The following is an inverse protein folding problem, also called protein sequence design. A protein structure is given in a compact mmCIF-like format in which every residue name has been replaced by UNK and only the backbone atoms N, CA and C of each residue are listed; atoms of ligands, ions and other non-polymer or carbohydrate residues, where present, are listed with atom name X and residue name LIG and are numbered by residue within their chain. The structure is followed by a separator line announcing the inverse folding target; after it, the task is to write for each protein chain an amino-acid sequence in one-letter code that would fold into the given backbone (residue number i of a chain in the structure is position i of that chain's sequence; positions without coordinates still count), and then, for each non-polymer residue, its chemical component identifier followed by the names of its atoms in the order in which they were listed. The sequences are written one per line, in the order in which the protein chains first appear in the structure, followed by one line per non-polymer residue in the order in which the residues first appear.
data_IF_721531557265
#
_entry.id   IF_721531557265
#
_cell.length_a   1.000
_cell.length_b   1.000
_cell.length_c   1.000
_cell.angle_alpha   90.00
_cell.angle_beta   90.00
_cell.angle_gamma   90.00
#
_symmetry.space_group_name_H-M   'P 1'
#
loop_
_entity.id
_entity.type
_entity.pdbx_description
1 polymer ?
#
# COMPACT_ATOMS: atom_id res chain seq x y z
N UNK A 1 17.08 -3.40 -5.77
CA UNK A 1 16.01 -4.91 -5.32
C UNK A 1 14.56 -4.33 -5.79
N UNK A 2 13.91 -3.11 -7.05
CA UNK A 2 13.08 -3.09 -7.73
C UNK A 2 12.71 -3.38 -8.81
N UNK A 3 14.19 -3.25 -9.52
CA UNK A 3 14.54 -3.59 -10.80
C UNK A 3 14.96 -4.87 -11.30
N UNK A 4 15.19 -5.65 -9.79
CA UNK A 4 15.59 -7.59 -10.52
C UNK A 4 13.76 -7.96 -10.59
N UNK A 5 13.22 -7.13 -9.99
CA UNK A 5 11.33 -7.92 -10.24
C UNK A 5 11.35 -8.35 -11.49
N UNK A 6 10.82 -9.41 -11.76
CA UNK A 6 10.17 -9.99 -13.38
C UNK A 6 8.88 -9.40 -13.52
N UNK A 7 8.87 -8.46 -14.07
CA UNK A 7 7.36 -7.94 -14.51
C UNK A 7 6.76 -8.44 -15.59
N UNK A 8 7.57 -9.76 -16.02
CA UNK A 8 6.67 -10.42 -17.24
C UNK A 8 5.92 -11.52 -17.14
N UNK A 9 6.19 -11.74 -15.70
CA UNK A 9 5.30 -13.15 -14.64
C UNK A 9 3.52 -12.85 -15.20
N UNK A 10 2.91 -13.75 -15.66
CA UNK A 10 1.50 -13.87 -15.38
C UNK A 10 1.26 -15.39 -14.83
N UNK A 11 -0.06 -14.61 -14.53
CA UNK A 11 -0.46 -16.31 -13.88
C UNK A 11 -1.43 -16.23 -15.02
N UNK A 12 -1.97 -17.80 -14.86
CA UNK A 12 -3.29 -18.08 -15.96
C UNK A 12 -4.23 -17.48 -15.31
N UNK A 13 -5.40 -17.13 -16.06
CA UNK A 13 -7.32 -16.71 -14.95
C UNK A 13 -7.07 -17.69 -14.16
N UNK A 14 -7.33 -19.35 -14.24
CA UNK A 14 -7.86 -20.14 -14.18
C UNK A 14 -7.11 -20.68 -12.50
N UNK A 15 -5.72 -20.88 -12.62
CA UNK A 15 -4.99 -20.68 -10.98
C UNK A 15 -5.17 -19.74 -10.28
N UNK A 16 -5.15 -18.49 -11.02
CA UNK A 16 -5.10 -17.24 -10.46
C UNK A 16 -6.69 -17.38 -9.81
N UNK A 17 -7.65 -17.49 -10.50
CA UNK A 17 -9.00 -17.62 -9.39
C UNK A 17 -8.89 -18.59 -8.46
N UNK A 18 -8.59 -19.87 -8.49
CA UNK A 18 -8.18 -20.93 -7.75
C UNK A 18 -7.74 -20.45 -6.49
N UNK A 19 -6.38 -20.16 -6.75
CA UNK A 19 -5.45 -18.85 -5.81
C UNK A 19 -5.87 -18.13 -5.14
N UNK A 20 -6.77 -17.29 -5.64
CA UNK A 20 -7.37 -16.03 -4.70
C UNK A 20 -8.69 -16.95 -4.02
N UNK A 21 -9.75 -17.67 -4.72
CA UNK A 21 -10.66 -18.29 -3.68
C UNK A 21 -10.11 -18.32 -2.61
N UNK A 22 -8.78 -19.70 -2.13
CA UNK A 22 -8.10 -19.68 -1.16
C UNK A 22 -7.85 -19.21 -0.18
N UNK A 23 -6.68 -18.07 -1.02
CA UNK A 23 -6.68 -16.74 0.11
C UNK A 23 -7.76 -16.06 0.51
N UNK A 24 -9.11 -15.55 -0.28
CA UNK A 24 -10.09 -14.85 0.65
C UNK A 24 -10.90 -15.66 1.48
N UNK A 25 -10.82 -16.84 1.46
CA UNK A 25 -11.12 -17.76 2.71
C UNK A 25 -10.03 -17.56 3.89
N UNK A 26 -8.62 -17.97 3.82
CA UNK A 26 -8.11 -17.86 4.50
C UNK A 26 -7.48 -16.56 5.57
N UNK A 27 -8.04 -15.58 4.68
CA UNK A 27 -7.95 -13.64 4.76
C UNK A 27 -9.15 -13.63 6.40
N UNK A 28 -10.49 -14.50 5.59
CA UNK A 28 -11.43 -14.08 6.87
C UNK A 28 -11.36 -15.11 7.61
N UNK A 29 -10.44 -16.13 8.37
CA UNK A 29 -9.98 -16.88 9.04
C UNK A 29 -9.38 -15.61 10.10
N UNK A 30 -7.94 -15.44 9.11
CA UNK A 30 -6.82 -14.33 9.93
C UNK A 30 -7.64 -13.72 10.44
N UNK A 31 -8.63 -12.79 10.47
CA UNK A 31 -9.18 -12.02 10.75
C UNK A 31 -10.27 -12.07 11.46
N UNK A 32 -10.85 -13.38 11.88
CA UNK A 32 -11.47 -13.95 13.29
C UNK A 32 -10.40 -14.01 14.02
N UNK A 33 -8.98 -15.17 13.87
CA UNK A 33 -7.93 -14.77 14.86
C UNK A 33 -7.25 -13.69 14.98
N UNK A 34 -7.20 -12.46 14.28
CA UNK A 34 -6.57 -11.54 14.79
C UNK A 34 -7.57 -10.82 16.11
N UNK A 35 -8.87 -10.81 15.97
CA UNK A 35 -9.81 -10.43 16.49
C UNK A 35 -9.37 -11.06 17.93
N UNK A 36 -9.98 -12.71 18.16
CA UNK A 36 -10.06 -13.59 19.43
C UNK A 36 -8.87 -13.38 20.25
N UNK A 37 -7.73 -12.94 19.24
CA UNK A 37 -6.13 -13.07 20.14
C UNK A 37 -5.74 -11.35 20.30
N UNK A 38 -6.66 -10.65 20.36
CA UNK A 38 -6.40 -9.49 20.26
C UNK A 38 -5.54 -8.96 19.18
N UNK A 39 -5.37 -8.98 18.23
CA UNK A 39 -4.21 -8.29 17.67
C UNK A 39 -3.95 -7.34 16.51
N UNK A 40 -3.74 -6.07 16.71
CA UNK A 40 -3.99 -4.86 15.89
C UNK A 40 -3.04 -5.76 14.51
N UNK A 41 -4.00 -4.88 13.33
CA UNK A 41 -2.95 -5.20 12.07
C UNK A 41 -2.98 -4.04 11.28
N UNK A 42 -1.89 -3.00 10.80
CA UNK A 42 -1.67 -2.36 10.15
C UNK A 42 -1.51 -2.77 8.65
N UNK A 43 -1.94 -2.10 7.89
CA UNK A 43 -1.75 -3.10 5.83
C UNK A 43 -1.40 -1.77 5.14
N UNK A 44 -0.76 -1.76 4.97
CA UNK A 44 -0.29 -0.63 3.94
C UNK A 44 -0.46 -0.55 2.40
N UNK A 45 -0.61 0.31 1.53
CA UNK A 45 -0.80 -0.55 0.20
C UNK A 45 -0.24 0.97 -0.40
N UNK A 46 1.29 0.82 -0.83
CA UNK A 46 2.48 1.68 -1.31
C UNK A 46 2.56 1.00 -2.78
N UNK A 47 3.25 2.16 -3.83
CA UNK A 47 3.06 2.08 -5.19
C UNK A 47 2.88 3.12 -5.99
N UNK A 48 3.20 3.03 -6.94
CA UNK A 48 3.13 3.90 -8.66
C UNK A 48 1.97 4.48 -8.88
N UNK A 49 1.64 5.53 -9.13
CA UNK A 49 0.32 5.90 -9.50
C UNK A 49 -0.17 5.23 -10.69
N UNK A 50 -1.25 4.79 -10.37
CA UNK A 50 -2.17 3.97 -11.70
C UNK A 50 -1.38 2.28 -11.19
N UNK A 51 -0.99 2.14 -10.51
CA UNK A 51 -0.13 0.19 -10.30
C UNK A 51 -1.75 -0.19 -9.72
N UNK A 52 -3.00 0.11 -9.40
CA UNK A 52 -3.97 -0.50 -8.68
C UNK A 52 -3.79 -0.39 -7.34
N UNK A 53 -3.45 0.37 -6.60
CA UNK A 53 -3.46 0.04 -4.93
C UNK A 53 -5.31 0.03 -5.08
N UNK A 54 -5.69 0.98 -5.36
CA UNK A 54 -7.78 0.68 -4.58
C UNK A 54 -7.81 -0.28 -5.34
N UNK A 55 -7.65 -1.03 -6.84
CA UNK A 55 -8.32 -2.12 -6.56
C UNK A 55 -7.53 -3.18 -6.05
N UNK A 56 -6.74 -3.62 -5.69
CA UNK A 56 -5.98 -4.20 -4.52
C UNK A 56 -7.02 -4.26 -3.27
N UNK A 57 -6.67 -2.87 -2.77
CA UNK A 57 -7.82 -2.34 -1.39
C UNK A 57 -9.47 -3.43 -1.59
N UNK A 58 -9.84 -2.69 -2.88
CA UNK A 58 -10.88 -3.12 -2.75
C UNK A 58 -11.09 -5.23 -2.97
N UNK A 59 -10.56 -5.38 -3.61
CA UNK A 59 -10.56 -7.00 -3.31
C UNK A 59 -10.29 -7.65 -2.10
N UNK A 60 -8.63 -7.18 -1.64
CA UNK A 60 -8.99 -7.66 -0.51
C UNK A 60 -10.07 -7.50 0.73
N UNK A 61 -10.94 -6.51 0.75
CA UNK A 61 -11.78 -6.03 1.69
C UNK A 61 -13.49 -7.06 1.33
N UNK A 62 -13.51 -7.19 0.38
CA UNK A 62 -14.32 -7.99 -0.06
C UNK A 62 -14.65 -9.59 0.88
N UNK A 63 -13.25 -9.79 1.14
CA UNK A 63 -13.92 -11.21 1.78
C UNK A 63 -13.57 -10.96 3.35
N UNK A 64 -13.57 -9.77 3.85
CA UNK A 64 -13.57 -9.06 5.34
C UNK A 64 -14.68 -8.70 5.99
N UNK A 65 -14.86 -9.16 7.48
CA UNK A 65 -16.02 -8.49 8.10
C UNK A 65 -15.85 -7.11 8.18
N UNK A 66 -16.44 -6.47 7.72
CA UNK A 66 -17.12 -4.43 7.73
C UNK A 66 -16.70 -4.29 8.97
N UNK A 67 -16.66 -4.96 10.23
CA UNK A 67 -17.08 -4.45 11.19
C UNK A 67 -15.61 -4.63 11.79
N UNK A 68 -14.68 -5.14 11.26
CA UNK A 68 -13.69 -5.57 11.85
C UNK A 68 -12.20 -5.05 11.30
N UNK A 69 -12.73 -4.12 10.13
CA UNK A 69 -11.58 -3.07 9.56
C UNK A 69 -11.98 -1.39 8.84
N UNK A 70 -10.89 -0.83 9.18
CA UNK A 70 -11.42 0.49 7.98
C UNK A 70 -10.21 1.05 6.87
N UNK A 71 -10.70 1.67 5.91
CA UNK A 71 -9.76 2.38 5.22
C UNK A 71 -9.49 3.47 4.80
N UNK A 72 -8.22 4.29 4.99
CA UNK A 72 -8.11 5.59 5.21
C UNK A 72 -7.47 6.03 3.68
N UNK A 73 -7.72 6.55 2.83
CA UNK A 73 -6.63 7.09 1.62
C UNK A 73 -5.98 8.45 2.59
N UNK A 74 -4.47 8.00 2.36
CA UNK A 74 -3.94 8.47 3.29
C UNK A 74 -2.94 10.05 2.32
N UNK A 75 -4.15 9.63 0.79
CA UNK A 75 -2.97 10.91 0.24
C UNK A 75 -2.39 12.33 0.50
N UNK A 76 -2.55 13.32 -0.22
CA UNK A 76 -1.84 14.18 0.24
C UNK A 76 -2.04 14.80 1.56
N UNK A 77 -1.20 15.86 2.21
CA UNK A 77 -1.57 16.43 3.69
C UNK A 77 -2.06 17.45 3.51
N UNK A 78 -3.56 18.10 4.41
CA UNK A 78 -4.18 18.59 3.96
C UNK A 78 -3.55 19.78 5.00
N UNK A 79 -3.75 20.79 4.65
CA UNK A 79 -3.52 22.54 5.27
C UNK A 79 -4.02 22.02 7.06
N UNK A 80 -5.14 20.70 7.39
CA UNK A 80 -4.78 21.36 8.94
C UNK A 80 -3.99 19.67 9.33
N UNK A 81 -3.53 19.01 8.79
CA UNK A 81 -2.22 18.48 9.08
C UNK A 81 -0.98 18.94 9.12
N UNK A 82 -0.95 19.81 8.50
CA UNK A 82 0.38 20.72 8.74
C UNK A 82 0.31 21.60 10.10
N UNK A 83 -0.55 21.12 10.87
CA UNK A 83 -0.55 21.77 12.06
C UNK A 83 0.43 21.32 13.21
N UNK A 84 0.72 19.91 12.60
CA UNK A 84 0.76 18.44 13.54
C UNK A 84 2.19 17.85 12.87
N UNK A 85 3.16 17.16 13.81
CA UNK A 85 3.91 16.42 13.14
C UNK A 85 3.67 15.58 12.27
N UNK A 86 4.43 15.40 10.84
CA UNK A 86 4.01 14.30 9.88
C UNK A 86 3.22 12.96 10.45
N UNK A 87 3.51 12.76 11.16
CA UNK A 87 3.32 11.29 11.90
C UNK A 87 2.07 10.90 12.56
N UNK A 88 1.55 12.44 13.04
CA UNK A 88 0.29 12.11 13.64
C UNK A 88 -0.56 11.89 12.64
N UNK A 89 -1.24 11.72 11.45
CA UNK A 89 -2.13 11.82 10.85
C UNK A 89 -1.97 9.77 10.69
N UNK A 90 -1.12 9.06 10.61
CA UNK A 90 -1.14 7.78 10.81
C UNK A 90 -1.56 7.78 12.39
N UNK A 91 -0.82 7.81 13.34
CA UNK A 91 -0.76 7.19 14.49
C UNK A 91 -2.26 8.17 15.67
N UNK A 92 -2.68 9.03 15.04
CA UNK A 92 -4.19 8.76 15.16
C UNK A 92 -5.45 7.73 14.60
N UNK A 93 -4.83 7.13 13.60
CA UNK A 93 -5.43 5.83 13.26
C UNK A 93 -4.53 4.30 13.38
N UNK A 94 -4.40 4.26 14.64
CA UNK A 94 -3.67 2.94 14.95
C UNK A 94 -4.51 2.29 15.17
N UNK A 95 -4.96 1.16 14.51
CA UNK A 95 -6.37 0.05 14.87
C UNK A 95 -6.24 -0.32 16.70
N UNK A 96 -6.95 -0.34 17.43
CA UNK A 96 -7.60 -0.64 18.43
C UNK A 96 -7.31 -2.75 18.00
N UNK A 97 -6.93 -3.03 19.67
CA UNK A 97 -6.37 -4.05 19.52
C UNK A 97 -7.72 -5.32 19.04
N UNK A 98 -7.31 -5.95 18.24
CA UNK A 98 -8.61 -7.22 17.28
C UNK A 98 -8.63 -6.65 15.99
N UNK A 99 -8.29 -5.22 15.75
CA UNK A 99 -8.54 -4.40 14.82
C UNK A 99 -7.53 -4.70 13.51
N UNK A 100 -8.36 -3.84 11.86
CA UNK A 100 -7.50 -3.82 10.72
C UNK A 100 -7.58 -2.78 10.22
N UNK A 101 -6.77 -2.37 10.15
CA UNK A 101 -6.70 -0.63 9.11
C UNK A 101 -5.71 -0.96 8.12
N UNK A 102 -6.35 -0.51 6.79
CA UNK A 102 -5.88 -0.46 5.49
C UNK A 102 -5.57 1.13 5.56
N UNK A 103 -4.46 1.16 4.64
CA UNK A 103 -3.67 2.66 4.29
C UNK A 103 -3.51 3.02 2.75
N UNK A 104 -4.28 3.23 2.01
CA UNK A 104 -4.25 3.67 0.48
C UNK A 104 -2.89 5.00 0.82
N UNK A 105 -1.82 4.67 0.70
CA UNK A 105 -0.17 5.32 0.66
C UNK A 105 0.04 5.59 2.56
N UNK A 106 1.43 5.54 2.27
CA UNK A 106 1.75 5.20 3.68
C UNK A 106 2.59 6.65 4.46
N UNK A 107 3.56 6.37 5.08
CA UNK A 107 4.27 7.50 5.92
C UNK A 107 5.96 7.26 4.51
N UNK A 108 6.07 6.42 4.29
CA UNK A 108 7.01 6.26 2.87
C UNK A 108 7.12 7.88 2.12
N UNK A 109 5.72 7.67 1.80
CA UNK A 109 5.50 9.22 1.13
C UNK A 109 6.31 10.41 1.79
N UNK A 110 6.37 10.78 2.85
CA UNK A 110 7.08 11.85 3.67
C UNK A 110 8.65 11.32 3.35
N UNK A 111 8.91 10.06 3.57
CA UNK A 111 10.39 10.22 3.11
C UNK A 111 11.11 11.11 2.12
N UNK A 112 10.28 10.26 1.14
CA UNK A 112 10.38 10.81 -0.66
C UNK A 112 10.25 12.53 0.03
N UNK A 113 9.24 12.86 0.43
CA UNK A 113 9.18 14.58 0.26
C UNK A 113 9.69 15.14 0.79
N UNK A 114 10.83 14.80 1.86
CA UNK A 114 11.74 15.34 3.23
C UNK A 114 10.90 15.75 3.98
N UNK A 115 9.66 15.34 4.83
CA UNK A 115 8.60 15.38 5.93
C UNK A 115 9.25 14.27 6.85
N UNK A 116 9.76 13.19 6.37
CA UNK A 116 9.98 12.28 7.80
C UNK A 116 11.20 11.76 7.25
N UNK A 117 12.00 11.06 7.91
CA UNK A 117 13.74 10.01 7.68
C UNK A 117 13.04 8.86 7.96
N UNK A 118 13.97 8.13 7.28
CA UNK A 118 14.17 6.28 7.43
C UNK A 118 14.35 6.38 8.91
N UNK A 119 14.71 6.53 9.63
CA UNK A 119 15.09 6.07 11.18
C UNK A 119 13.85 6.46 12.16
N UNK A 120 12.97 7.61 11.71
CA UNK A 120 11.78 7.84 12.30
C UNK A 120 10.83 7.24 12.31
N UNK A 121 10.45 6.28 10.66
CA UNK A 121 9.80 5.48 10.28
C UNK A 121 10.24 4.26 10.82
N UNK A 122 11.45 3.71 10.66
CA UNK A 122 12.33 2.59 11.30
C UNK A 122 11.48 2.80 13.25
N UNK A 123 11.86 3.49 13.69
CA UNK A 123 11.47 3.78 15.32
C UNK A 123 10.19 3.59 15.25
N UNK A 124 9.13 4.48 14.63
CA UNK A 124 7.96 4.10 14.85
C UNK A 124 7.49 2.56 14.54
N UNK A 125 8.10 2.12 13.48
CA UNK A 125 7.44 0.62 12.72
C UNK A 125 8.15 0.52 14.06
N UNK A 126 9.52 -0.07 14.59
CA UNK A 126 9.80 -0.86 15.68
C UNK A 126 8.75 -0.30 16.91
N UNK A 127 8.15 0.25 17.34
CA UNK A 127 7.87 0.48 18.42
C UNK A 127 6.41 -0.09 18.55
N UNK A 128 5.43 0.10 17.43
CA UNK A 128 4.40 -0.23 16.94
C UNK A 128 4.07 -1.84 17.33
N UNK A 129 5.82 -3.04 16.11
CA UNK A 129 5.62 -4.11 16.71
C UNK A 129 6.17 -4.69 17.73
N UNK A 130 6.31 -3.71 17.94
CA UNK A 130 7.18 -4.28 19.84
C UNK A 130 6.05 -4.54 20.70
N UNK A 131 4.53 -3.59 20.58
CA UNK A 131 3.78 -3.54 21.43
C UNK A 131 2.44 -4.54 20.45
N UNK A 132 3.08 -5.50 19.75
CA UNK A 132 2.37 -6.47 18.89
C UNK A 132 1.71 -6.61 17.93
N UNK A 133 1.63 -5.26 17.47
CA UNK A 133 1.03 -5.29 15.98
C UNK A 133 1.79 -5.82 14.82
N UNK A 134 0.85 -6.49 13.93
CA UNK A 134 1.02 -6.50 13.26
C UNK A 134 1.50 -5.97 11.90
N UNK A 135 2.62 -5.28 11.07
CA UNK A 135 2.65 -4.55 10.01
C UNK A 135 2.82 -5.24 8.75
N UNK A 136 1.76 -5.25 7.83
CA UNK A 136 2.16 -5.62 6.51
C UNK A 136 2.12 -4.60 5.48
N UNK A 137 3.32 -4.61 4.42
CA UNK A 137 3.60 -3.63 3.90
C UNK A 137 3.63 -4.26 2.08
N UNK A 138 2.63 -3.92 1.31
CA UNK A 138 2.49 -3.79 -0.01
C UNK A 138 2.87 -2.82 -1.09
N UNK A 139 4.46 -3.03 -2.10
CA UNK A 139 4.27 -2.59 -2.93
C UNK A 139 4.02 -2.86 -3.72
N UNK A 140 3.20 -2.01 -5.10
CA UNK A 140 2.75 -2.56 -6.56
C UNK A 140 3.57 -2.14 -7.25
N UNK A 141 3.96 -2.89 -8.13
CA UNK A 141 4.95 -2.28 -9.07
C UNK A 141 4.82 -2.41 -10.59
N UNK A 142 4.65 -1.77 -11.85
CA UNK A 142 4.20 -1.55 -12.85
C UNK A 142 5.57 -1.30 -13.73
N UNK A 143 5.17 -1.43 -15.15
CA UNK A 143 6.07 -0.86 -15.81
C UNK A 143 6.07 0.78 -16.68
N UNK A 144 6.85 1.31 -16.86
CA UNK A 144 6.78 2.46 -17.03
C UNK A 144 5.94 2.72 -18.43
N UNK A 145 6.10 1.53 -19.55
CA UNK A 145 5.15 2.06 -20.36
C UNK A 145 3.55 1.54 -19.86
N UNK A 146 3.88 0.40 -18.79
CA UNK A 146 2.28 0.00 -18.31
C UNK A 146 1.49 0.77 -17.58
N UNK A 147 2.24 2.32 -16.78
CA UNK A 147 1.61 2.88 -15.91
C UNK A 147 1.06 4.50 -16.85
N UNK A 148 2.08 4.47 -18.24
CA UNK A 148 1.93 5.32 -18.98
C UNK A 148 0.08 4.99 -19.63
N UNK A 149 0.15 3.95 -20.00
CA UNK A 149 -1.13 3.20 -20.86
C UNK A 149 -2.47 3.31 -20.02
N UNK A 150 -2.21 3.21 -18.36
CA UNK A 150 -3.42 3.05 -17.58
C UNK A 150 -3.75 4.62 -17.75
N UNK A 151 -2.90 5.39 -17.10
CA UNK A 151 -3.27 6.94 -17.09
C UNK A 151 -3.96 7.30 -18.35
N UNK A 152 -3.72 6.83 -19.03
CA UNK A 152 -3.88 7.23 -20.56
C UNK A 152 -5.74 6.51 -20.91
N UNK A 153 -6.02 5.27 -20.08
CA UNK A 153 -7.17 4.72 -20.72
C UNK A 153 -7.94 5.64 -19.43
N UNK A 154 -7.09 5.73 -18.08
CA UNK A 154 -8.23 6.32 -17.65
C UNK A 154 -8.75 7.82 -17.80
N UNK A 155 -7.50 8.90 -18.63
CA UNK A 155 -7.96 9.61 -18.65
C UNK A 155 -9.05 9.78 -19.86
N UNK A 156 -9.24 8.86 -20.87
CA UNK A 156 -9.89 8.63 -22.26
C UNK A 156 -11.55 8.56 -21.40
N UNK A 157 -11.52 7.96 -20.50
CA UNK A 157 -12.96 7.46 -20.43
C UNK A 157 -13.36 8.54 -19.11
N UNK A 158 -14.52 9.37 -19.60
CA UNK A 158 -15.03 10.45 -19.01
C UNK A 158 -15.76 10.08 -17.71
N UNK A 159 -16.38 9.18 -17.40
CA UNK A 159 -16.57 8.44 -15.80
C UNK A 159 -15.46 8.58 -14.77
N UNK A 160 -14.27 8.28 -15.28
CA UNK A 160 -13.08 7.84 -14.31
C UNK A 160 -11.83 9.12 -15.02
N UNK A 161 -11.80 9.88 -15.71
CA UNK A 161 -10.58 10.98 -16.08
C UNK A 161 -10.30 11.98 -14.87
N UNK A 162 -11.37 12.15 -13.61
CA UNK A 162 -11.39 12.95 -13.27
C UNK A 162 -10.23 12.47 -11.44
N UNK A 163 -9.85 10.94 -12.21
CA UNK A 163 -8.99 10.57 -11.14
C UNK A 163 -7.37 10.15 -11.00
N UNK A 164 -7.58 10.95 -12.78
CA UNK A 164 -5.67 11.43 -12.83
C UNK A 164 -5.59 12.72 -13.02
N UNK A 165 -4.63 13.40 -11.54
CA UNK A 165 -4.19 14.33 -11.62
C UNK A 165 -2.63 14.65 -12.36
N UNK A 166 -2.87 15.73 -12.63
CA UNK A 166 -1.76 16.43 -13.19
C UNK A 166 -0.29 16.13 -12.22
N UNK A 167 -0.29 16.02 -11.13
CA UNK A 167 0.68 15.07 -10.43
C UNK A 167 0.58 13.62 -10.67
N UNK A 168 -0.04 12.88 -10.87
CA UNK A 168 0.13 11.73 -11.72
C UNK A 168 0.78 11.73 -13.32
N UNK A 169 0.65 12.27 -14.16
CA UNK A 169 1.45 12.52 -15.40
C UNK A 169 3.08 13.11 -14.85
N UNK A 170 3.34 14.39 -13.83
CA UNK A 170 4.33 14.63 -13.44
C UNK A 170 5.07 13.31 -12.75
N UNK A 171 4.56 12.83 -11.81
CA UNK A 171 5.32 11.12 -11.37
C UNK A 171 5.68 10.36 -12.33
N UNK A 172 4.87 9.94 -13.30
CA UNK A 172 5.26 9.33 -14.42
C UNK A 172 6.35 9.82 -15.20
N UNK A 173 6.31 11.19 -15.73
CA UNK A 173 7.85 11.93 -16.08
C UNK A 173 8.92 11.51 -15.52
N UNK A 174 9.07 11.10 -14.34
CA UNK A 174 9.94 10.94 -13.15
C UNK A 174 9.91 9.58 -12.51
N UNK A 175 9.41 8.49 -13.58
CA UNK A 175 9.27 7.41 -13.04
C UNK A 175 10.78 6.47 -12.45
N UNK A 176 11.34 6.75 -13.30
CA UNK A 176 13.02 6.67 -12.92
C UNK A 176 13.78 7.09 -11.71
N UNK A 177 13.30 8.01 -11.13
CA UNK A 177 14.13 9.03 -10.06
C UNK A 177 12.74 8.56 -8.77
N UNK A 178 11.90 8.32 -9.12
CA UNK A 178 10.76 7.44 -8.26
C UNK A 178 11.26 6.32 -7.95
N UNK A 179 11.18 5.60 -8.70
CA UNK A 179 11.64 4.43 -8.81
C UNK A 179 12.69 3.64 -7.65
N UNK A 180 13.61 4.62 -8.31
CA UNK A 180 15.11 4.70 -7.28
C UNK A 180 14.95 5.19 -5.78
N UNK A 181 14.69 6.35 -5.62
CA UNK A 181 13.98 6.29 -4.48
C UNK A 181 13.32 5.61 -3.63
N UNK A 182 12.16 4.97 -4.27
CA UNK A 182 11.51 3.85 -3.42
C UNK A 182 12.14 2.54 -2.90
N UNK A 183 13.21 2.25 -3.86
CA UNK A 183 14.31 1.21 -4.29
C UNK A 183 14.82 1.65 -2.68
N UNK A 184 15.65 2.26 -2.52
CA UNK A 184 16.65 2.80 -1.82
C UNK A 184 15.23 2.95 0.05
N UNK A 185 14.64 3.61 0.14
CA UNK A 185 13.50 3.62 1.29
C UNK A 185 13.00 2.48 1.53
N UNK A 186 12.65 1.20 0.36
CA UNK A 186 12.12 0.18 1.23
C UNK A 186 13.14 -0.85 1.46
N UNK A 187 14.79 -0.72 0.97
CA UNK A 187 15.81 -1.46 1.31
C UNK A 187 16.04 -0.97 2.94
N UNK A 188 15.84 0.41 3.20
CA UNK A 188 16.03 0.89 4.15
C UNK A 188 15.23 0.98 5.12
N UNK A 189 14.44 0.38 4.94
CA UNK A 189 12.94 -0.06 5.99
C UNK A 189 12.33 -1.31 5.71
N UNK A 190 13.11 -2.58 5.50
CA UNK A 190 12.98 -3.78 5.59
C UNK A 190 13.57 -4.29 6.43
N UNK A 191 12.52 -5.07 7.39
CA UNK A 191 12.65 -5.50 8.66
C UNK A 191 11.54 -6.79 8.87
N UNK A 192 12.31 -7.79 9.63
CA UNK A 192 11.95 -9.04 9.52
C UNK A 192 10.64 -8.86 10.44
N UNK A 193 9.99 -8.00 11.33
CA UNK A 193 8.79 -7.48 12.19
C UNK A 193 7.79 -6.93 11.43
N UNK A 194 8.44 -6.69 9.84
CA UNK A 194 7.38 -5.41 9.08
C UNK A 194 7.43 -5.83 7.91
N UNK A 195 7.19 -7.30 7.40
CA UNK A 195 6.80 -7.78 6.22
C UNK A 195 6.84 -7.03 4.72
N UNK A 196 8.09 -6.83 3.82
CA UNK A 196 7.28 -6.11 2.64
C UNK A 196 7.22 -7.49 1.25
N UNK A 197 5.98 -6.93 0.70
CA UNK A 197 5.79 -7.78 0.03
C UNK A 197 5.75 -6.93 -1.25
N UNK A 198 6.15 -7.49 -2.24
CA UNK A 198 6.75 -7.03 -3.72
C UNK A 198 5.36 -7.29 -4.60
N UNK A 199 4.87 -6.90 -5.30
CA UNK A 199 3.77 -7.72 -6.47
C UNK A 199 3.88 -6.65 -7.46
N UNK A 200 4.40 -7.70 -8.80
CA UNK A 200 3.81 -7.52 -9.87
C UNK A 200 2.63 -7.78 -10.02
N UNK A 201 2.05 -6.94 -11.45
CA UNK A 201 0.81 -6.95 -11.89
C UNK A 201 0.02 -7.69 -12.38
N UNK A 202 -0.56 -8.49 -11.62
CA UNK A 202 -0.84 -9.86 -11.48
C UNK A 202 -3.10 -9.90 -12.07
N UNK A 203 -2.98 -8.61 -12.70
CA UNK A 203 -4.61 -8.87 -12.67
C UNK A 203 -5.20 -7.83 -13.99
N UNK A 204 -5.39 -8.17 -15.09
CA UNK A 204 -5.94 -7.87 -16.22
C UNK A 204 -7.18 -8.56 -15.87
#
# INVERSE_FOLDING_TARGET
MLEQIDLSKKMNEKEYNETVSHLEIRLAQLQRKCREQNIPVMIFMEGLEAAGKGTMINRLIRCLDPRGFQVFAMGNEKKADKKYPYFHRFLTKIPARGRIHIFDSSWYQGIRSGQAAEDQVNAVEKMLTEDGMVLCKFFLLISEKEQKNRLEKIRENKETAWKVSDRAWKEKDQYKEILQAYDTILHDTDRANACLLYTSDAAD
#
